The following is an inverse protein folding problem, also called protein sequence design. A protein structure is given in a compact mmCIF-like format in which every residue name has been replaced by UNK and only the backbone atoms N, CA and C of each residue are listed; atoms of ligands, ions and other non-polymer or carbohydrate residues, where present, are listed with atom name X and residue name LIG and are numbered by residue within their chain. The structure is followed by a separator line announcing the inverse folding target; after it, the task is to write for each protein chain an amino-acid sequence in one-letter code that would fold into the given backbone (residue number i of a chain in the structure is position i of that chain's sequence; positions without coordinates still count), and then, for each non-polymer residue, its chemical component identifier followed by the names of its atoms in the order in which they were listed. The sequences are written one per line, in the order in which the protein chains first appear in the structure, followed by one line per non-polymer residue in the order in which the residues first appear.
data_IF_972752399069
#
_entry.id   IF_972752399069
#
_cell.length_a   1.000
_cell.length_b   1.000
_cell.length_c   1.000
_cell.angle_alpha   90.00
_cell.angle_beta   90.00
_cell.angle_gamma   90.00
#
_symmetry.space_group_name_H-M   'P 1'
#
loop_
_entity.id
_entity.type
_entity.pdbx_description
1 polymer ?
#
# COMPACT_ATOMS: atom_id res chain seq x y z
N UNK A 1 9.51 -5.03 -12.26
CA UNK A 1 9.84 -5.77 -11.06
C UNK A 1 9.49 -7.45 -11.73
N UNK A 2 8.78 -7.56 -12.85
CA UNK A 2 9.05 -9.37 -13.53
C UNK A 2 10.32 -9.80 -13.60
N UNK A 3 11.34 -9.27 -14.26
CA UNK A 3 12.86 -9.85 -14.61
C UNK A 3 13.42 -9.54 -13.41
N UNK A 4 13.63 -9.62 -12.39
CA UNK A 4 13.85 -9.74 -10.63
C UNK A 4 13.36 -10.85 -9.85
N UNK A 5 12.34 -11.20 -9.59
CA UNK A 5 11.51 -11.97 -9.49
C UNK A 5 11.98 -13.45 -10.44
N UNK A 6 12.11 -13.30 -11.63
CA UNK A 6 12.02 -14.31 -12.16
C UNK A 6 13.83 -15.03 -11.92
N UNK A 7 14.59 -14.27 -12.07
CA UNK A 7 15.68 -14.67 -11.92
C UNK A 7 16.30 -15.17 -10.51
N UNK A 8 15.49 -14.61 -9.70
CA UNK A 8 14.97 -15.08 -7.35
C UNK A 8 14.57 -16.68 -8.30
N UNK A 9 13.69 -16.92 -9.14
CA UNK A 9 12.80 -17.79 -9.43
C UNK A 9 13.56 -19.25 -9.63
N UNK A 10 14.73 -18.79 -11.31
CA UNK A 10 15.43 -19.21 -11.65
C UNK A 10 16.86 -20.23 -10.71
N UNK A 11 16.92 -19.35 -9.47
CA UNK A 11 18.24 -19.33 -9.08
C UNK A 11 17.27 -20.15 -7.31
N UNK A 12 16.59 -19.95 -7.52
CA UNK A 12 15.47 -21.08 -5.99
C UNK A 12 15.35 -22.25 -7.06
N UNK A 13 14.95 -22.65 -8.33
CA UNK A 13 14.96 -24.07 -8.91
C UNK A 13 15.98 -24.71 -8.96
N UNK A 14 17.35 -23.91 -9.20
CA UNK A 14 18.62 -24.60 -9.45
C UNK A 14 18.78 -25.30 -8.09
N UNK A 15 18.33 -24.14 -6.76
CA UNK A 15 18.70 -25.15 -5.40
C UNK A 15 17.86 -26.09 -5.58
N UNK A 16 17.26 -25.77 -5.48
CA UNK A 16 15.67 -27.35 -5.82
C UNK A 16 16.14 -28.43 -5.92
N UNK A 17 16.29 -28.61 -7.57
CA UNK A 17 16.87 -29.39 -8.46
C UNK A 17 18.33 -30.10 -7.50
N UNK A 18 19.54 -29.18 -7.24
CA UNK A 18 20.50 -29.50 -6.40
C UNK A 18 20.36 -30.55 -5.31
N UNK A 19 19.52 -29.95 -4.26
CA UNK A 19 18.96 -30.02 -3.74
C UNK A 19 18.11 -31.84 -3.22
N UNK A 20 17.27 -31.60 -4.26
CA UNK A 20 16.98 -33.55 -4.63
C UNK A 20 17.86 -34.37 -5.39
N UNK A 21 18.68 -34.05 -5.77
CA UNK A 21 19.86 -34.80 -6.33
C UNK A 21 20.61 -35.24 -4.93
N UNK A 22 20.89 -34.19 -3.97
CA UNK A 22 21.84 -34.49 -2.65
C UNK A 22 21.40 -34.86 -1.36
N UNK A 23 19.98 -35.44 -2.05
CA UNK A 23 19.30 -36.13 -1.08
C UNK A 23 18.82 -37.74 -1.79
N UNK A 24 18.62 -37.62 -2.56
CA UNK A 24 18.32 -39.05 -3.65
C UNK A 24 20.21 -40.19 -3.32
N UNK A 25 21.32 -39.21 -3.51
CA UNK A 25 22.38 -39.91 -3.75
C UNK A 25 22.69 -40.28 -1.82
N UNK A 26 22.51 -38.93 -1.37
CA UNK A 26 22.46 -39.44 0.30
C UNK A 26 21.73 -40.68 0.64
N UNK A 27 20.32 -40.67 0.44
CA UNK A 27 19.33 -41.66 0.45
C UNK A 27 20.51 -43.34 0.05
N UNK A 28 20.90 -43.35 -1.56
CA UNK A 28 20.98 -44.58 -1.99
C UNK A 28 22.84 -45.04 -1.35
N UNK A 29 23.34 -44.14 -0.68
CA UNK A 29 24.69 -43.68 0.12
C UNK A 29 24.22 -44.92 1.56
N UNK A 30 23.13 -44.15 2.09
CA UNK A 30 22.80 -44.85 2.99
C UNK A 30 22.08 -46.15 2.87
N UNK A 31 21.51 -46.86 2.33
CA UNK A 31 20.96 -47.51 1.48
C UNK A 31 22.15 -48.87 1.61
N UNK A 32 22.75 -48.35 0.57
CA UNK A 32 24.01 -49.12 0.59
C UNK A 32 24.73 -49.69 1.99
N UNK A 33 25.19 -48.82 2.52
CA UNK A 33 25.79 -48.98 3.49
C UNK A 33 24.71 -49.69 4.43
N UNK A 34 23.91 -49.59 4.72
CA UNK A 34 22.56 -50.31 5.45
C UNK A 34 22.56 -51.73 4.84
N UNK A 35 22.58 -51.84 3.96
CA UNK A 35 22.29 -53.59 3.03
C UNK A 35 23.86 -54.61 3.50
N UNK A 36 24.57 -53.36 3.37
CA UNK A 36 26.19 -54.56 3.39
C UNK A 36 25.88 -54.61 5.19
N UNK A 37 25.67 -53.93 6.17
CA UNK A 37 25.46 -53.85 7.45
C UNK A 37 24.93 -55.31 7.48
N UNK A 38 23.35 -55.19 7.02
CA UNK A 38 22.28 -56.16 7.46
C UNK A 38 22.88 -57.55 6.96
N UNK A 39 23.59 -57.63 5.48
CA UNK A 39 24.26 -58.72 5.14
C UNK A 39 25.27 -59.58 6.35
N UNK A 40 26.05 -58.73 6.68
CA UNK A 40 26.71 -59.47 7.73
C UNK A 40 25.80 -59.64 9.09
N UNK A 41 24.94 -59.02 9.21
CA UNK A 41 24.15 -59.43 10.70
C UNK A 41 23.55 -60.73 10.44
N UNK A 42 22.76 -61.00 9.29
CA UNK A 42 22.18 -62.00 8.97
C UNK A 42 23.10 -62.88 8.53
N UNK A 43 24.44 -63.19 8.77
CA UNK A 43 25.47 -64.20 7.85
C UNK A 43 26.11 -64.83 9.94
N UNK A 44 26.07 -63.25 10.38
CA UNK A 44 26.54 -63.64 12.28
C UNK A 44 25.26 -64.24 12.88
N UNK A 45 24.21 -64.31 12.08
CA UNK A 45 22.69 -64.94 13.13
C UNK A 45 22.45 -66.63 12.61
N UNK A 46 23.29 -67.11 11.51
CA UNK A 46 22.68 -68.02 10.61
C UNK A 46 22.57 -69.34 11.53
N UNK A 47 21.54 -69.45 11.58
CA UNK A 47 20.89 -71.44 12.42
C UNK A 47 22.42 -72.41 12.29
N UNK A 48 23.40 -72.38 11.44
CA UNK A 48 23.67 -73.25 10.68
C UNK A 48 25.90 -73.17 11.42
N UNK A 49 25.78 -74.63 12.16
CA UNK A 49 26.79 -74.61 13.12
C UNK A 49 27.79 -73.39 14.11
N UNK A 50 28.30 -73.51 15.11
CA UNK A 50 28.78 -72.93 15.73
C UNK A 50 29.57 -72.13 15.40
N UNK A 51 29.82 -70.90 14.71
CA UNK A 51 30.55 -70.06 14.69
C UNK A 51 31.97 -70.01 15.27
N UNK A 52 33.16 -69.72 14.32
CA UNK A 52 34.01 -70.00 15.85
C UNK A 52 34.78 -68.39 15.41
N UNK A 53 35.14 -68.25 16.39
CA UNK A 53 36.11 -66.57 16.54
C UNK A 53 36.91 -65.93 15.72
N UNK A 54 37.50 -67.61 14.98
CA UNK A 54 38.00 -66.69 13.38
C UNK A 54 37.05 -66.22 12.41
N UNK A 55 35.68 -67.12 11.72
CA UNK A 55 34.60 -66.71 11.12
C UNK A 55 34.30 -65.66 11.38
N UNK A 56 33.74 -65.35 12.61
CA UNK A 56 33.38 -63.67 13.10
C UNK A 56 34.32 -62.60 12.60
N UNK A 57 35.49 -62.88 12.68
CA UNK A 57 36.74 -61.87 12.74
C UNK A 57 37.02 -61.67 10.91
N UNK A 58 36.63 -62.61 10.31
CA UNK A 58 36.71 -62.64 8.76
C UNK A 58 35.63 -61.95 7.97
N UNK A 59 34.16 -62.28 8.64
CA UNK A 59 33.31 -61.76 8.41
C UNK A 59 33.12 -59.71 8.43
N UNK A 60 33.93 -59.57 9.36
CA UNK A 60 33.74 -58.28 10.23
C UNK A 60 35.15 -57.32 9.41
N UNK A 61 35.90 -58.27 9.27
CA UNK A 61 37.14 -57.29 8.13
C UNK A 61 36.58 -57.80 6.47
N UNK A 62 36.32 -58.41 6.24
CA UNK A 62 34.96 -58.32 5.03
C UNK A 62 34.03 -57.01 5.22
N UNK A 63 33.09 -57.31 5.77
CA UNK A 63 32.35 -55.50 6.18
C UNK A 63 33.02 -54.29 6.04
N UNK A 64 34.40 -54.49 6.99
CA UNK A 64 35.47 -53.02 6.49
C UNK A 64 35.61 -53.17 5.50
N UNK A 65 36.17 -53.86 4.92
CA UNK A 65 36.63 -53.93 3.85
C UNK A 65 35.48 -52.91 2.33
N UNK A 66 34.37 -53.78 2.39
CA UNK A 66 32.83 -53.33 2.09
C UNK A 66 32.57 -52.21 2.40
N UNK A 67 32.54 -51.33 3.28
CA UNK A 67 32.68 -50.27 3.86
C UNK A 67 33.11 -48.81 2.85
N UNK A 68 34.61 -49.39 3.27
CA UNK A 68 35.74 -48.67 2.95
C UNK A 68 35.72 -48.20 1.40
N UNK A 69 34.99 -49.54 0.40
CA UNK A 69 35.03 -49.71 -0.84
C UNK A 69 33.74 -48.75 -1.17
N UNK A 70 32.89 -48.41 -0.63
CA UNK A 70 31.41 -47.18 -0.61
C UNK A 70 32.24 -46.39 -0.47
N UNK A 71 33.17 -45.90 -0.13
CA UNK A 71 33.75 -44.39 -0.23
C UNK A 71 32.25 -43.24 0.22
N UNK A 72 31.64 -43.26 1.39
CA UNK A 72 30.47 -42.60 1.64
C UNK A 72 30.64 -41.10 1.52
N UNK A 73 32.10 -40.65 2.17
CA UNK A 73 32.26 -39.44 2.05
C UNK A 73 32.37 -39.17 1.31
N UNK A 74 33.22 -39.73 0.11
CA UNK A 74 34.05 -39.03 -0.94
C UNK A 74 32.84 -38.92 -1.87
N UNK A 75 31.02 -39.75 -1.93
CA UNK A 75 30.29 -39.71 -2.37
C UNK A 75 29.31 -38.66 -1.93
N UNK A 76 29.07 -38.00 -0.80
CA UNK A 76 28.72 -37.15 -0.08
C UNK A 76 29.10 -35.79 -0.49
N UNK A 77 30.74 -35.86 -0.95
CA UNK A 77 30.75 -34.41 -0.50
C UNK A 77 30.67 -33.68 -1.85
N UNK A 78 30.56 -34.45 -3.17
CA UNK A 78 30.75 -33.40 -3.90
C UNK A 78 28.99 -32.45 -4.40
N UNK A 79 27.43 -33.75 -4.23
CA UNK A 79 26.43 -33.32 -3.95
C UNK A 79 26.35 -32.23 -2.51
N UNK A 80 26.94 -32.00 -1.55
CA UNK A 80 26.89 -31.41 -0.52
C UNK A 80 27.56 -30.28 -0.95
N UNK A 81 28.66 -30.02 -1.25
CA UNK A 81 29.17 -29.01 -2.34
C UNK A 81 28.72 -28.39 -3.08
N UNK A 82 27.61 -29.22 -4.02
CA UNK A 82 27.38 -28.23 -5.58
C UNK A 82 25.90 -27.69 -4.46
N UNK A 83 25.49 -28.38 -3.77
CA UNK A 83 24.24 -27.84 -3.25
C UNK A 83 24.61 -26.61 -1.97
N UNK A 84 25.52 -26.55 -1.68
CA UNK A 84 26.12 -25.12 -1.00
C UNK A 84 26.50 -23.88 -1.66
N UNK A 85 27.10 -24.09 -2.64
CA UNK A 85 27.56 -23.58 -3.52
C UNK A 85 26.07 -22.99 -4.63
N UNK A 86 25.34 -23.74 -4.47
CA UNK A 86 23.77 -22.88 -5.39
C UNK A 86 23.19 -22.11 -4.11
N UNK A 87 23.45 -22.52 -2.95
CA UNK A 87 22.64 -21.86 -1.45
C UNK A 87 22.93 -20.60 -1.58
N UNK A 88 24.57 -20.45 -1.84
CA UNK A 88 24.91 -19.60 -1.25
C UNK A 88 25.12 -18.20 -2.40
N UNK A 89 25.18 -18.91 -3.60
CA UNK A 89 24.64 -18.04 -5.22
C UNK A 89 23.26 -17.35 -4.87
N UNK A 90 21.95 -18.03 -4.23
CA UNK A 90 20.92 -18.03 -4.08
C UNK A 90 20.88 -17.05 -2.94
N UNK A 91 21.80 -16.88 -2.01
CA UNK A 91 21.81 -15.85 -0.76
C UNK A 91 22.51 -14.68 -1.34
N UNK A 92 23.67 -14.69 -1.90
CA UNK A 92 24.31 -13.29 -2.33
C UNK A 92 23.10 -12.68 -3.46
N UNK A 93 21.97 -13.47 -4.39
CA UNK A 93 21.24 -12.45 -5.59
C UNK A 93 19.84 -12.14 -4.58
N UNK A 94 19.73 -13.07 -3.69
CA UNK A 94 18.25 -12.62 -2.76
C UNK A 94 19.06 -11.25 -1.91
N UNK A 95 20.21 -11.12 -1.86
CA UNK A 95 20.68 -10.20 -0.51
C UNK A 95 20.79 -8.91 -1.75
N UNK A 96 20.82 -8.52 -2.74
CA UNK A 96 21.55 -7.99 -3.94
C UNK A 96 20.09 -7.36 -4.36
N UNK A 97 19.10 -7.90 -4.55
CA UNK A 97 17.90 -7.57 -5.01
C UNK A 97 17.04 -7.54 -4.11
N UNK A 98 16.58 -7.81 -2.62
CA UNK A 98 15.86 -7.54 -1.52
C UNK A 98 16.25 -6.61 -0.49
N UNK A 99 17.52 -6.67 -0.46
CA UNK A 99 18.32 -5.67 0.54
C UNK A 99 18.82 -4.56 -0.26
N UNK A 100 18.56 -3.78 -0.95
CA UNK A 100 19.88 -2.89 -1.69
C UNK A 100 19.68 -1.38 0.04
N UNK A 101 21.10 -1.26 -0.19
CA UNK A 101 20.89 -0.53 1.33
C UNK A 101 20.70 0.95 0.60
N UNK A 102 19.43 1.16 1.24
CA UNK A 102 18.70 2.00 0.68
C UNK A 102 19.31 3.64 1.21
N UNK A 103 20.04 3.23 2.28
CA UNK A 103 20.75 5.04 2.88
C UNK A 103 21.56 5.38 2.53
N UNK A 104 22.00 4.73 0.77
CA UNK A 104 22.80 5.32 -0.05
C UNK A 104 22.05 6.17 -0.82
N UNK A 105 20.79 5.99 -1.28
CA UNK A 105 19.36 7.02 -1.82
C UNK A 105 19.33 7.86 -1.22
N UNK A 106 19.47 8.08 -0.03
CA UNK A 106 19.88 9.24 1.15
C UNK A 106 20.26 10.53 0.68
N UNK A 107 19.63 11.20 0.52
CA UNK A 107 19.98 12.74 -0.25
C UNK A 107 19.96 14.05 1.52
N UNK A 108 20.49 14.42 1.76
CA UNK A 108 20.14 15.64 3.28
C UNK A 108 19.30 16.31 2.58
N UNK A 109 17.67 16.23 2.31
CA UNK A 109 16.68 16.55 2.37
C UNK A 109 15.99 17.25 3.87
N UNK A 110 16.06 18.47 3.53
CA UNK A 110 15.24 19.32 4.90
C UNK A 110 13.96 18.92 4.91
N UNK A 111 13.96 18.26 5.73
CA UNK A 111 11.83 17.65 6.20
C UNK A 111 11.81 18.92 7.66
N UNK A 112 10.31 19.29 6.80
CA UNK A 112 9.62 19.75 8.05
C UNK A 112 9.12 18.47 9.24
N UNK A 113 9.99 18.32 10.30
CA UNK A 113 9.87 18.04 10.85
C UNK A 113 8.10 17.41 12.30
N UNK A 114 7.54 19.06 12.20
CA UNK A 114 6.26 19.13 12.57
C UNK A 114 5.49 18.76 11.72
N UNK A 115 5.24 18.68 10.64
CA UNK A 115 4.38 17.86 9.67
C UNK A 115 4.70 16.66 9.55
N UNK A 116 5.86 16.02 9.64
CA UNK A 116 5.82 14.83 9.41
C UNK A 116 5.56 14.05 10.98
N UNK A 117 5.72 14.52 12.25
CA UNK A 117 5.25 14.14 13.06
C UNK A 117 3.68 14.40 13.50
N UNK A 118 3.25 15.09 12.78
CA UNK A 118 1.77 15.54 12.40
C UNK A 118 1.04 14.36 11.65
N UNK A 119 1.79 14.46 10.42
CA UNK A 119 1.39 13.05 9.79
C UNK A 119 1.12 11.66 10.07
N UNK A 120 2.02 11.67 10.90
CA UNK A 120 2.52 10.33 11.81
C UNK A 120 1.50 10.17 13.03
N UNK A 121 1.43 10.85 13.45
CA UNK A 121 0.38 11.24 14.73
C UNK A 121 -1.60 10.53 14.23
N UNK A 122 -1.38 11.72 13.06
CA UNK A 122 -2.58 11.21 11.95
C UNK A 122 -2.92 9.78 11.61
N UNK A 123 -1.68 9.39 11.53
CA UNK A 123 -2.25 8.04 10.75
C UNK A 123 -2.36 7.18 11.98
N UNK A 124 -1.72 7.17 12.92
CA UNK A 124 -2.21 6.43 14.59
C UNK A 124 -3.55 6.98 14.82
N UNK A 125 -4.35 7.78 14.64
CA UNK A 125 -5.40 8.32 15.11
C UNK A 125 -6.74 7.89 13.51
N UNK A 126 -6.16 7.75 12.56
CA UNK A 126 -6.79 7.29 11.74
C UNK A 126 -6.98 5.53 12.01
N UNK A 127 -5.96 4.62 12.12
CA UNK A 127 -6.11 3.45 12.80
C UNK A 127 -6.75 3.12 14.09
N UNK A 128 -7.05 4.15 14.66
CA UNK A 128 -8.07 3.80 16.02
C UNK A 128 -6.75 4.10 17.37
N UNK A 129 -5.55 3.93 17.17
CA UNK A 129 -4.13 4.06 17.65
C UNK A 129 -4.31 4.95 18.70
N UNK A 130 -5.15 5.41 19.24
CA UNK A 130 -4.90 6.71 20.13
C UNK A 130 -3.62 7.34 21.04
N UNK A 131 -3.06 5.93 21.58
CA UNK A 131 -2.61 6.12 22.47
C UNK A 131 -0.93 6.05 22.07
N UNK A 132 -0.85 5.83 21.12
CA UNK A 132 0.11 5.71 20.24
C UNK A 132 0.27 7.22 19.95
N UNK A 133 -0.59 7.97 18.77
CA UNK A 133 -0.79 9.21 18.56
C UNK A 133 -0.75 10.32 19.49
N UNK A 134 -1.01 10.40 20.62
CA UNK A 134 -0.85 10.90 21.90
C UNK A 134 0.31 11.11 22.48
N UNK A 135 0.82 9.35 22.54
CA UNK A 135 3.02 9.67 22.91
C UNK A 135 3.39 10.25 21.69
N UNK A 136 3.45 10.36 20.32
CA UNK A 136 4.06 11.16 19.19
C UNK A 136 4.00 12.48 19.54
N UNK A 137 2.88 13.24 19.88
CA UNK A 137 2.48 14.52 19.97
C UNK A 137 3.18 14.92 21.43
N UNK A 138 3.54 14.23 22.49
CA UNK A 138 3.12 15.10 23.92
C UNK A 138 5.17 14.60 23.49
N UNK A 139 5.63 13.82 23.20
CA UNK A 139 7.10 13.78 22.65
C UNK A 139 7.74 14.74 21.75
N UNK A 140 7.13 15.12 20.71
CA UNK A 140 7.25 15.90 19.88
C UNK A 140 6.65 18.01 20.27
N UNK A 141 6.16 17.69 21.00
CA UNK A 141 5.43 18.70 21.98
C UNK A 141 4.34 19.77 20.58
N UNK A 142 3.64 18.82 20.03
CA UNK A 142 2.71 19.49 18.63
C UNK A 142 1.28 19.57 19.17
N UNK A 143 1.37 20.51 19.95
CA UNK A 143 -0.07 20.98 19.99
C UNK A 143 -1.16 21.25 18.88
N UNK A 144 -1.37 21.14 18.00
CA UNK A 144 -2.07 21.45 16.44
C UNK A 144 -2.77 20.06 16.56
N UNK A 145 -2.34 18.76 16.70
CA UNK A 145 -2.87 17.60 16.64
C UNK A 145 -4.33 17.30 17.49
N UNK A 146 -4.32 18.08 18.18
CA UNK A 146 -5.31 17.65 19.17
C UNK A 146 -6.74 17.28 18.65
N UNK A 147 -7.18 19.15 17.83
CA UNK A 147 -7.93 18.48 16.65
C UNK A 147 -9.02 17.65 16.07
N UNK A 148 -7.58 17.07 15.12
CA UNK A 148 -7.31 15.70 14.38
C UNK A 148 -7.67 14.52 15.68
N UNK A 149 -7.46 14.83 16.66
CA UNK A 149 -7.32 13.47 17.35
C UNK A 149 -9.33 13.57 17.82
N UNK A 150 -9.82 14.27 18.31
CA UNK A 150 -11.06 14.69 18.39
C UNK A 150 -11.86 14.26 17.55
N UNK A 151 -11.83 14.55 16.17
CA UNK A 151 -12.53 14.09 15.40
C UNK A 151 -12.49 12.42 14.52
N UNK A 152 -11.22 12.35 14.71
CA UNK A 152 -11.01 10.57 14.61
C UNK A 152 -11.73 10.11 15.82
N UNK A 153 -12.04 10.56 17.09
CA UNK A 153 -12.32 9.39 17.96
C UNK A 153 -14.19 9.76 17.44
N UNK A 154 -14.07 10.54 17.04
CA UNK A 154 -15.99 10.54 16.72
C UNK A 154 -16.43 9.52 15.61
N UNK A 155 -15.23 9.90 14.55
CA UNK A 155 -15.16 8.74 13.44
C UNK A 155 -15.31 7.49 14.23
N UNK A 156 -13.90 7.18 14.94
CA UNK A 156 -14.28 5.64 15.29
C UNK A 156 -15.14 5.05 15.89
N UNK A 157 -15.69 5.78 17.11
CA UNK A 157 -17.34 5.76 17.60
C UNK A 157 -17.81 5.55 16.67
N UNK A 158 -18.45 6.09 15.59
CA UNK A 158 -19.73 6.07 14.71
C UNK A 158 -19.24 5.08 14.07
N UNK A 159 -17.96 4.53 13.91
CA UNK A 159 -17.53 3.08 12.93
C UNK A 159 -18.09 2.48 13.62
N UNK A 160 -17.31 1.94 15.09
CA UNK A 160 -17.57 0.71 16.16
C UNK A 160 -19.05 0.53 16.15
N UNK A 161 -19.89 1.59 16.10
CA UNK A 161 -21.15 1.57 16.29
C UNK A 161 -22.31 1.01 15.32
N UNK A 162 -21.34 1.12 13.97
CA UNK A 162 -22.26 0.28 12.68
C UNK A 162 -21.70 -0.87 12.68
N UNK A 163 -20.43 -1.37 13.38
CA UNK A 163 -20.23 -2.57 13.25
C UNK A 163 -21.33 -3.48 14.60
N UNK A 164 -21.60 -3.05 15.29
CA UNK A 164 -22.06 -3.48 16.20
C UNK A 164 -23.87 -3.29 15.95
N UNK A 165 -23.90 -2.93 14.59
CA UNK A 165 -25.61 -3.11 14.15
C UNK A 165 -26.35 -1.94 14.40
N UNK A 166 -25.68 -0.84 15.28
CA UNK A 166 -26.28 0.16 16.16
C UNK A 166 -26.02 1.45 14.76
N UNK A 167 -26.89 1.77 14.33
CA UNK A 167 -27.15 3.00 13.39
C UNK A 167 -27.17 4.14 13.72
N UNK A 168 -27.54 4.82 15.14
CA UNK A 168 -28.08 6.00 15.67
C UNK A 168 -27.06 6.71 15.76
N UNK A 169 -25.40 6.33 16.42
CA UNK A 169 -24.68 7.62 16.17
C UNK A 169 -24.34 7.91 14.97
N UNK A 170 -24.43 7.08 13.54
CA UNK A 170 -24.40 7.81 12.47
C UNK A 170 -25.02 8.68 11.62
N UNK A 171 -26.86 7.97 12.00
CA UNK A 171 -27.78 8.96 11.49
C UNK A 171 -27.50 9.85 12.39
N UNK A 172 -26.98 10.18 13.12
CA UNK A 172 -27.25 11.99 14.34
C UNK A 172 -25.73 12.58 13.40
N UNK A 173 -24.78 12.33 13.32
CA UNK A 173 -23.66 12.90 12.65
C UNK A 173 -23.93 13.21 11.11
N UNK A 174 -24.56 12.41 10.40
CA UNK A 174 -25.53 12.97 8.85
C UNK A 174 -26.67 14.32 9.01
N UNK A 175 -27.33 13.81 9.86
CA UNK A 175 -28.32 14.48 9.92
C UNK A 175 -27.15 15.97 10.78
N UNK A 176 -26.50 16.00 11.66
CA UNK A 176 -25.68 17.20 11.85
C UNK A 176 -25.18 17.48 10.72
N UNK A 177 -24.40 16.90 9.67
CA UNK A 177 -23.60 17.69 8.70
C UNK A 177 -24.30 17.77 7.18
N UNK A 178 -25.70 17.51 7.62
CA UNK A 178 -26.69 17.69 6.15
C UNK A 178 -26.14 18.72 5.00
N UNK A 179 -26.68 19.93 5.29
CA UNK A 179 -26.22 20.79 4.62
C UNK A 179 -24.55 20.38 3.73
N UNK A 180 -23.72 20.26 4.74
CA UNK A 180 -22.35 20.02 4.39
C UNK A 180 -22.49 19.15 3.04
N UNK A 181 -22.44 17.85 3.47
CA UNK A 181 -23.33 16.58 2.55
C UNK A 181 -24.29 17.00 1.12
N UNK A 182 -25.06 17.60 1.24
CA UNK A 182 -25.51 17.81 0.29
C UNK A 182 -24.76 18.60 -0.61
N UNK A 183 -24.21 19.87 -0.39
CA UNK A 183 -23.18 20.84 -1.08
C UNK A 183 -22.19 19.73 -1.72
N UNK A 184 -21.62 18.84 -1.31
CA UNK A 184 -21.09 17.93 -2.36
C UNK A 184 -21.53 17.12 -2.68
N UNK A 185 -22.44 16.84 -2.97
CA UNK A 185 -23.64 15.98 -3.64
C UNK A 185 -23.48 14.32 -3.04
N UNK A 186 -23.10 14.60 -1.70
CA UNK A 186 -23.14 13.03 -1.24
C UNK A 186 -24.70 13.00 -0.90
N UNK A 187 -24.74 11.31 -0.99
CA UNK A 187 -25.99 10.61 -0.78
C UNK A 187 -25.91 9.32 0.04
N UNK A 188 -24.90 9.95 1.08
CA UNK A 188 -24.81 9.13 2.50
C UNK A 188 -25.98 8.90 3.15
N UNK A 189 -26.52 10.09 3.56
CA UNK A 189 -27.55 9.88 4.51
C UNK A 189 -28.55 8.96 3.56
N UNK A 190 -29.12 8.69 2.57
CA UNK A 190 -29.89 8.03 2.09
C UNK A 190 -29.39 6.50 2.57
N UNK A 191 -28.08 6.63 1.87
CA UNK A 191 -27.43 5.03 2.21
C UNK A 191 -27.74 4.17 3.38
N UNK A 192 -27.27 5.58 4.83
CA UNK A 192 -27.83 5.18 6.22
C UNK A 192 -29.12 5.34 6.51
N UNK A 193 -30.25 5.64 6.42
CA UNK A 193 -31.22 5.71 6.12
C UNK A 193 -32.21 4.30 5.81
N UNK A 194 -31.15 4.15 4.36
CA UNK A 194 -31.38 2.61 4.01
C UNK A 194 -31.64 1.41 4.53
N UNK A 195 -29.66 1.50 5.08
CA UNK A 195 -29.35 0.45 6.23
C UNK A 195 -30.62 0.09 7.22
N UNK A 196 -31.12 1.39 7.95
CA UNK A 196 -32.11 1.06 8.93
C UNK A 196 -33.08 0.76 8.37
N UNK A 197 -33.67 1.53 7.65
CA UNK A 197 -35.05 0.95 7.03
C UNK A 197 -35.15 -0.69 7.18
N UNK A 198 -34.14 -1.12 6.31
CA UNK A 198 -34.04 -2.65 5.85
C UNK A 198 -34.07 -3.26 7.30
N UNK A 199 -33.25 -2.81 8.63
CA UNK A 199 -33.18 -3.64 9.53
C UNK A 199 -34.93 -3.32 10.07
N UNK A 200 -35.02 -2.52 10.03
CA UNK A 200 -36.58 -2.01 10.51
C UNK A 200 -37.80 -3.37 9.67
N UNK A 201 -37.59 -3.61 8.62
CA UNK A 201 -38.15 -4.52 7.88
C UNK A 201 -38.33 -5.77 8.38
N UNK A 202 -36.79 -5.85 8.63
CA UNK A 202 -36.45 -7.18 8.68
C UNK A 202 -37.10 -7.74 10.09
N UNK A 203 -36.69 -6.76 11.50
CA UNK A 203 -37.00 -7.33 12.27
C UNK A 203 -38.36 -6.43 13.26
N UNK A 204 -39.31 -5.49 12.38
CA UNK A 204 -40.46 -4.76 13.15
C UNK A 204 -41.57 -5.16 12.23
N UNK A 205 -42.31 -4.04 12.55
CA UNK A 205 -43.81 -4.61 12.19
C UNK A 205 -43.66 -3.82 10.71
N UNK A 206 -44.62 -3.93 9.71
CA UNK A 206 -45.23 -3.23 8.68
C UNK A 206 -45.22 -1.41 9.32
N UNK A 207 -46.36 -1.78 10.59
CA UNK A 207 -46.48 -0.22 11.15
C UNK A 207 -44.80 0.66 10.98
N UNK A 208 -44.58 0.11 11.61
CA UNK A 208 -42.85 0.88 11.97
C UNK A 208 -42.17 1.06 10.88
N UNK A 209 -42.01 0.13 9.79
CA UNK A 209 -41.74 0.53 8.11
C UNK A 209 -41.94 1.61 7.77
N UNK A 210 -43.49 1.56 7.29
CA UNK A 210 -44.54 2.61 7.19
C UNK A 210 -43.68 4.34 7.55
N UNK A 211 -43.60 4.05 8.77
CA UNK A 211 -44.13 5.18 9.73
C UNK A 211 -42.15 5.73 9.37
N UNK A 212 -41.25 4.78 9.36
CA UNK A 212 -39.70 5.40 9.18
C UNK A 212 -39.41 5.82 7.82
N UNK A 213 -40.33 4.74 7.13
CA UNK A 213 -40.57 5.63 5.20
C UNK A 213 -40.93 6.59 5.47
N UNK A 214 -41.99 7.30 5.73
CA UNK A 214 -42.85 8.23 5.56
C UNK A 214 -42.04 9.34 6.64
N UNK A 215 -41.40 9.21 7.74
CA UNK A 215 -40.58 10.36 8.27
C UNK A 215 -39.43 10.66 7.71
N UNK A 216 -38.37 9.59 7.22
CA UNK A 216 -37.40 9.15 7.12
C UNK A 216 -36.37 9.15 5.49
N UNK A 217 -37.31 8.69 4.84
CA UNK A 217 -37.10 8.04 3.29
C UNK A 217 -38.08 9.06 2.32
N UNK A 218 -39.12 9.66 2.90
CA UNK A 218 -39.94 10.38 2.07
C UNK A 218 -39.08 11.65 1.25
N UNK A 219 -38.16 12.08 2.16
CA UNK A 219 -37.37 13.43 1.94
C UNK A 219 -36.71 13.34 0.54
N UNK A 220 -36.19 12.26 -0.01
CA UNK A 220 -35.31 11.62 -0.76
C UNK A 220 -36.10 10.76 -2.13
N UNK A 221 -37.96 10.83 -1.69
CA UNK A 221 -38.32 10.17 -3.15
C UNK A 221 -37.91 10.78 -4.15
N UNK A 222 -38.42 12.27 -4.31
CA UNK A 222 -37.88 13.07 -5.34
C UNK A 222 -36.85 12.66 -6.11
N UNK A 223 -35.76 12.90 -5.71
CA UNK A 223 -34.45 12.49 -5.96
C UNK A 223 -34.08 11.53 -6.45
N UNK A 224 -34.64 10.37 -5.52
CA UNK A 224 -33.56 9.10 -5.53
C UNK A 224 -35.01 7.73 -5.88
N UNK A 225 -35.64 8.09 -7.02
CA UNK A 225 -37.39 7.44 -7.47
C UNK A 225 -36.78 5.99 -7.75
N UNK A 226 -35.89 5.24 -7.85
CA UNK A 226 -35.63 3.66 -8.29
C UNK A 226 -35.29 2.88 -6.71
N UNK A 227 -34.81 3.73 -6.11
CA UNK A 227 -34.06 3.35 -4.90
C UNK A 227 -34.97 3.19 -4.46
N UNK A 228 -36.08 4.36 -3.75
CA UNK A 228 -37.09 4.74 -2.86
C UNK A 228 -38.08 3.58 -3.55
N UNK A 229 -38.32 3.68 -4.71
CA UNK A 229 -39.19 2.17 -5.55
C UNK A 229 -39.04 0.74 -5.06
N UNK A 230 -37.61 0.40 -4.64
CA UNK A 230 -37.24 -0.60 -3.99
C UNK A 230 -37.89 -0.77 -2.71
N UNK A 231 -36.89 0.15 -2.07
CA UNK A 231 -37.31 0.48 -0.08
C UNK A 231 -39.14 -0.05 -0.41
N UNK A 232 -39.76 0.51 -1.31
CA UNK A 232 -41.57 0.76 -0.68
C UNK A 232 -41.69 -0.86 -1.11
N UNK A 233 -41.40 -1.65 -1.84
CA UNK A 233 -41.10 -3.01 -2.18
C UNK A 233 -40.83 -3.87 -1.13
N UNK A 234 -40.21 -3.77 -0.55
CA UNK A 234 -39.52 -4.32 0.52
C UNK A 234 -40.82 -4.26 1.64
N UNK A 235 -41.49 -3.65 1.34
CA UNK A 235 -42.98 -3.16 2.51
C UNK A 235 -43.62 -4.80 2.38
N UNK A 236 -43.64 -5.40 1.62
CA UNK A 236 -44.76 -6.58 1.28
C UNK A 236 -44.17 -8.22 1.79
N UNK A 237 -42.50 -7.80 2.46
CA UNK A 237 -42.02 -9.21 2.82
C UNK A 237 -40.90 -8.64 4.06
N UNK A 238 -42.22 -7.88 5.04
CA UNK A 238 -41.53 -7.39 6.33
C UNK A 238 -41.61 -8.84 7.19
N UNK A 239 -40.27 -9.14 7.99
CA UNK A 239 -40.05 -10.61 8.60
C UNK A 239 -39.65 -11.16 8.04
N UNK A 240 -39.84 -11.29 6.49
CA UNK A 240 -39.55 -12.34 5.47
C UNK A 240 -38.53 -11.46 3.91
N UNK A 241 -38.16 -10.68 4.69
CA UNK A 241 -37.25 -10.14 3.47
C UNK A 241 -36.12 -11.08 2.55
N UNK A 242 -35.54 -11.91 3.57
CA UNK A 242 -34.33 -12.94 2.77
C UNK A 242 -35.31 -13.75 1.64
N UNK A 243 -36.53 -14.15 1.81
CA UNK A 243 -37.25 -14.85 0.67
C UNK A 243 -37.62 -13.94 -0.47
N UNK A 244 -37.30 -12.80 -0.78
CA UNK A 244 -37.67 -11.93 -1.56
C UNK A 244 -36.82 -11.17 -2.69
N UNK A 245 -37.05 -10.83 -3.56
CA UNK A 245 -36.59 -10.25 -4.98
C UNK A 245 -35.54 -8.96 -4.04
N UNK A 246 -35.47 -8.81 -2.87
CA UNK A 246 -34.90 -8.11 -2.41
C UNK A 246 -33.97 -7.95 -1.40
N UNK A 247 -33.89 -9.81 -1.34
CA UNK A 247 -32.64 -10.54 -0.27
C UNK A 247 -31.21 -9.63 -0.44
N UNK A 248 -31.20 -9.15 -1.78
CA UNK A 248 -29.35 -8.88 -1.85
C UNK A 248 -29.21 -7.39 -0.95
N UNK A 249 -30.47 -6.42 -0.30
CA UNK A 249 -30.52 -5.74 0.23
C UNK A 249 -29.76 -5.88 2.07
N UNK A 250 -29.72 -6.96 2.33
CA UNK A 250 -29.75 -7.83 3.96
C UNK A 250 -27.86 -7.86 3.12
N UNK A 251 -27.31 -8.10 2.18
CA UNK A 251 -25.91 -8.23 1.66
C UNK A 251 -25.01 -7.76 2.84
N UNK A 252 -24.34 -7.88 3.60
CA UNK A 252 -23.00 -7.11 4.59
C UNK A 252 -22.44 -6.13 3.65
N UNK A 253 -22.12 -6.33 2.40
CA UNK A 253 -21.51 -5.47 1.28
C UNK A 253 -22.10 -4.70 1.65
N UNK A 254 -23.13 -4.24 1.89
CA UNK A 254 -24.07 -2.54 1.99
C UNK A 254 -23.83 -2.08 3.30
N UNK A 255 -22.73 -3.23 4.30
CA UNK A 255 -22.64 -2.00 5.61
C UNK A 255 -21.14 -1.67 5.75
N UNK A 256 -20.30 -2.75 4.74
CA UNK A 256 -18.88 -2.18 4.54
C UNK A 256 -19.28 -0.82 3.48
N UNK A 257 -19.52 -1.11 2.39
CA UNK A 257 -19.21 0.15 1.73
C UNK A 257 -20.02 1.74 2.37
N UNK A 258 -21.48 1.24 3.18
CA UNK A 258 -21.53 2.49 3.39
C UNK A 258 -20.67 2.92 4.76
N UNK A 259 -20.38 2.19 5.43
CA UNK A 259 -19.30 2.31 6.02
C UNK A 259 -17.58 3.24 5.84
N UNK A 260 -17.31 2.84 4.93
CA UNK A 260 -16.18 3.26 3.87
C UNK A 260 -16.25 4.51 3.30
N UNK A 261 -18.01 4.87 2.69
CA UNK A 261 -18.46 5.88 2.41
C UNK A 261 -18.53 7.21 3.37
N UNK A 262 -18.78 6.58 4.59
CA UNK A 262 -19.11 7.13 5.94
C UNK A 262 -17.41 7.79 5.92
N UNK A 263 -16.77 6.88 6.26
CA UNK A 263 -15.26 7.13 6.99
C UNK A 263 -14.59 8.49 5.53
N UNK A 264 -15.04 8.29 4.43
CA UNK A 264 -14.83 9.20 3.12
C UNK A 264 -14.85 10.55 3.72
N UNK A 265 -16.44 10.17 3.71
CA UNK A 265 -17.57 11.96 3.90
C UNK A 265 -16.25 12.83 5.31
N UNK A 266 -16.17 11.70 6.45
CA UNK A 266 -15.43 12.25 7.76
C UNK A 266 -14.35 13.19 7.49
N UNK A 267 -13.55 12.28 6.44
CA UNK A 267 -12.15 13.10 6.14
C UNK A 267 -12.58 14.19 5.07
N UNK A 268 -13.22 14.05 4.42
CA UNK A 268 -13.45 15.18 3.82
C UNK A 268 -13.96 16.58 4.49
N UNK A 269 -15.22 16.58 5.39
CA UNK A 269 -15.81 17.39 6.09
C UNK A 269 -14.97 17.96 6.97
N UNK A 270 -13.48 17.28 7.22
CA UNK A 270 -12.52 17.39 8.61
C UNK A 270 -11.53 18.75 7.30
N UNK A 271 -11.59 18.72 6.15
CA UNK A 271 -10.26 19.05 5.20
C UNK A 271 -9.02 18.07 5.26
N UNK A 272 -9.55 16.64 6.02
CA UNK A 272 -8.16 16.47 5.21
C UNK A 272 -8.39 14.96 4.39
N UNK A 273 -7.62 14.47 3.95
CA UNK A 273 -7.02 13.81 3.26
C UNK A 273 -8.16 12.18 3.45
N UNK A 274 -8.74 11.56 2.56
CA UNK A 274 -9.35 10.26 2.36
C UNK A 274 -7.84 9.14 2.67
N UNK A 275 -6.86 9.65 1.54
CA UNK A 275 -5.63 8.75 1.44
C UNK A 275 -4.72 8.98 2.78
N UNK A 276 -4.25 8.50 3.27
CA UNK A 276 -3.58 8.59 4.75
C UNK A 276 -2.12 8.97 3.86
N UNK A 277 -1.65 10.22 3.80
CA UNK A 277 -0.63 10.75 3.73
C UNK A 277 0.61 10.30 3.82
N UNK A 278 0.82 9.08 5.07
CA UNK A 278 1.49 8.59 5.46
C UNK A 278 1.79 7.33 4.41
N UNK A 279 0.90 6.97 3.94
CA UNK A 279 0.66 5.95 3.22
C UNK A 279 1.27 5.96 1.56
N UNK A 280 0.64 7.37 0.99
CA UNK A 280 1.11 8.21 0.11
C UNK A 280 2.53 7.97 -0.07
N UNK A 281 3.33 8.75 0.62
CA UNK A 281 4.45 9.10 0.63
C UNK A 281 5.47 7.45 0.83
N UNK A 282 4.96 6.89 1.27
CA UNK A 282 5.57 5.58 1.29
C UNK A 282 5.24 4.84 0.25
N UNK A 283 3.99 4.81 -1.01
CA UNK A 283 3.81 4.43 -2.28
C UNK A 283 4.63 4.89 -3.18
N UNK A 284 5.10 6.36 -3.31
CA UNK A 284 5.69 7.41 -3.58
C UNK A 284 7.28 7.47 -3.42
N UNK A 285 7.58 6.74 -2.40
CA UNK A 285 9.26 6.27 -1.90
C UNK A 285 9.59 5.03 -2.73
N UNK A 286 8.62 3.81 -2.51
CA UNK A 286 8.85 2.47 -2.62
C UNK A 286 9.06 2.82 -4.69
N UNK A 287 8.03 3.78 -5.47
CA UNK A 287 7.92 3.75 -6.85
C UNK A 287 9.43 4.62 -7.46
N UNK A 288 9.74 5.33 -6.76
CA UNK A 288 11.13 6.24 -6.77
C UNK A 288 12.44 5.58 -6.37
N UNK A 289 12.13 5.14 -5.45
CA UNK A 289 13.64 4.12 -4.61
C UNK A 289 14.48 3.79 -5.83
N UNK A 290 13.95 2.87 -7.17
CA UNK A 290 15.27 1.98 -7.34
C UNK A 290 15.47 3.19 -8.46
N UNK A 291 14.75 4.23 -9.04
CA UNK A 291 15.65 5.16 -10.02
C UNK A 291 16.28 5.62 -9.36
N UNK A 292 15.99 6.35 -7.84
CA UNK A 292 17.56 6.52 -6.64
C UNK A 292 18.26 6.01 -6.62
N UNK A 293 18.36 5.19 -6.62
CA UNK A 293 19.42 4.10 -6.45
C UNK A 293 20.13 3.35 -7.57
N UNK A 294 19.56 3.59 -8.37
CA UNK A 294 20.41 3.69 -10.11
C UNK A 294 20.92 4.68 -10.23
N UNK A 295 20.92 5.96 -10.02
CA UNK A 295 21.61 7.02 -9.51
C UNK A 295 22.48 7.04 -9.02
N UNK A 296 22.82 6.45 -7.77
CA UNK A 296 23.25 6.86 -7.10
C UNK A 296 24.74 5.79 -7.30
N UNK A 297 24.54 4.62 -7.92
CA UNK A 297 25.25 3.96 -8.83
C UNK A 297 26.20 4.72 -9.67
N UNK A 298 25.78 5.24 -10.27
CA UNK A 298 26.08 6.56 -11.44
C UNK A 298 27.12 7.75 -11.28
N UNK A 299 26.54 8.00 -10.05
CA UNK A 299 26.91 9.08 -8.95
C UNK A 299 28.15 8.66 -8.54
N UNK A 300 28.33 7.58 -8.48
CA UNK A 300 29.26 6.98 -7.21
C UNK A 300 30.53 7.54 -6.89
N UNK A 301 31.23 8.17 -8.48
CA UNK A 301 32.81 9.02 -8.65
C UNK A 301 32.21 10.34 -8.01
N UNK A 302 31.06 10.89 -7.94
CA UNK A 302 30.66 11.91 -7.68
C UNK A 302 30.19 12.16 -6.18
N UNK A 303 30.15 11.55 -5.07
CA UNK A 303 29.50 11.78 -3.82
C UNK A 303 29.10 12.92 -3.66
N UNK A 304 29.99 14.06 -3.58
CA UNK A 304 29.93 15.21 -3.01
C UNK A 304 28.80 16.42 -3.80
N UNK A 305 29.09 15.90 -5.26
CA UNK A 305 28.18 16.46 -6.05
C UNK A 305 26.48 15.96 -5.88
N UNK A 306 26.49 14.53 -5.78
CA UNK A 306 25.35 13.74 -5.31
C UNK A 306 24.37 14.52 -3.97
N UNK A 307 25.31 15.16 -2.98
CA UNK A 307 24.26 15.33 -1.32
C UNK A 307 24.10 16.76 -1.98
N UNK A 308 25.04 17.02 -2.92
CA UNK A 308 24.65 19.17 -3.04
C UNK A 308 23.25 19.47 -3.61
N UNK A 309 22.73 18.06 -4.95
CA UNK A 309 22.35 18.62 -5.66
C UNK A 309 20.71 18.55 -4.77
N UNK A 310 20.12 20.32 -5.62
CA UNK A 310 18.94 20.25 -4.79
C UNK A 310 17.74 19.62 -5.93
N UNK A 311 18.49 19.51 -6.95
CA UNK A 311 16.91 18.59 -7.69
C UNK A 311 17.53 17.32 -8.69
N UNK A 312 16.86 16.57 -9.11
CA UNK A 312 17.42 15.38 -9.88
C UNK A 312 17.96 15.47 -11.35
N UNK A 313 18.82 14.93 -11.78
CA UNK A 313 18.45 15.32 -13.44
C UNK A 313 18.21 14.54 -14.63
N UNK A 314 17.28 13.39 -13.46
CA UNK A 314 16.46 12.68 -14.57
C UNK A 314 14.91 12.79 -14.00
N UNK A 315 14.19 13.10 -14.70
CA UNK A 315 12.39 12.65 -13.87
C UNK A 315 12.23 11.52 -12.96
N UNK A 316 11.49 11.23 -12.13
CA UNK A 316 10.84 10.07 -11.33
C UNK A 316 9.41 10.15 -12.09
N UNK A 317 9.47 8.84 -12.53
CA UNK A 317 7.82 9.06 -13.15
C UNK A 317 7.06 8.00 -12.07
N UNK A 318 6.19 9.05 -10.91
CA UNK A 318 5.48 8.20 -9.92
C UNK A 318 4.54 7.79 -10.14
N UNK A 319 3.22 8.27 -11.76
CA UNK A 319 2.17 7.86 -11.88
C UNK A 319 1.11 9.01 -11.95
N UNK A 320 0.06 8.75 -12.31
CA UNK A 320 -0.91 10.28 -12.11
C UNK A 320 -1.14 9.88 -11.21
N UNK A 321 -1.44 9.06 -10.14
CA UNK A 321 -2.12 8.72 -9.00
C UNK A 321 -1.44 9.74 -7.78
N UNK A 322 -0.08 10.01 -7.88
CA UNK A 322 0.22 11.05 -7.42
C UNK A 322 0.62 12.79 -7.40
N UNK A 323 -0.07 13.00 -8.95
CA UNK A 323 -0.19 14.18 -8.85
C UNK A 323 -1.81 14.69 -8.01
N UNK A 324 -1.16 15.43 -7.15
CA UNK A 324 -2.34 16.32 -6.03
C UNK A 324 -2.41 16.94 -6.64
N UNK A 325 -1.87 18.00 -7.09
CA UNK A 325 -1.84 19.32 -7.54
C UNK A 325 -1.15 19.86 -9.22
N UNK A 326 -1.46 20.69 -9.49
CA UNK A 326 -1.36 21.32 -10.82
C UNK A 326 -0.44 22.07 -10.68
N UNK A 327 0.78 21.99 -11.75
CA UNK A 327 2.34 22.65 -11.43
C UNK A 327 2.25 22.99 -12.82
N UNK A 328 2.22 24.56 -12.87
CA UNK A 328 2.88 25.70 -14.23
C UNK A 328 4.23 25.40 -14.20
N UNK A 329 4.71 25.14 -15.13
CA UNK A 329 5.73 25.46 -15.71
C UNK A 329 6.27 26.59 -16.94
N UNK A 330 7.14 27.52 -16.33
CA UNK A 330 6.97 28.64 -17.70
C UNK A 330 7.15 27.94 -18.63
N UNK A 331 6.90 28.12 -20.21
CA UNK A 331 7.76 27.63 -21.20
C UNK A 331 8.57 28.62 -21.50
N UNK A 332 9.13 30.01 -21.28
CA UNK A 332 9.73 30.95 -21.77
C UNK A 332 11.17 30.56 -20.94
N UNK A 333 10.67 30.44 -19.72
CA UNK A 333 12.10 30.75 -18.30
C UNK A 333 12.67 29.06 -18.06
N UNK A 334 11.72 28.00 -18.64
CA UNK A 334 11.64 26.51 -18.45
C UNK A 334 11.51 26.74 -16.51
N UNK A 335 11.57 27.52 -15.95
CA UNK A 335 11.10 27.62 -14.30
C UNK A 335 9.57 26.63 -13.68
N UNK A 336 9.60 26.42 -13.01
CA UNK A 336 8.50 26.19 -12.03
C UNK A 336 7.99 27.10 -11.29
N UNK A 337 6.28 27.43 -11.85
CA UNK A 337 6.04 28.55 -10.90
C UNK A 337 6.23 28.61 -9.29
N UNK A 338 5.90 29.66 -8.77
CA UNK A 338 5.70 29.95 -7.23
C UNK A 338 5.42 30.65 -6.83
N UNK A 339 4.90 30.67 -5.58
CA UNK A 339 4.36 32.02 -4.52
C UNK A 339 5.05 33.47 -5.47
N UNK A 340 6.16 33.33 -5.02
CA UNK A 340 7.07 34.63 -5.56
C UNK A 340 7.25 34.65 -7.26
N UNK A 341 7.14 33.57 -7.68
CA UNK A 341 7.03 33.93 -9.16
C UNK A 341 6.12 33.03 -9.82
N UNK A 342 4.64 33.65 -9.60
CA UNK A 342 3.72 32.79 -9.97
C UNK A 342 3.06 33.04 -11.55
N UNK A 343 2.28 32.05 -11.90
CA UNK A 343 1.78 32.00 -12.92
C UNK A 343 0.78 33.07 -13.36
N UNK A 344 1.16 34.20 -14.39
CA UNK A 344 0.51 34.68 -14.97
C UNK A 344 -0.58 34.92 -16.26
N UNK A 345 -1.82 35.00 -16.27
CA UNK A 345 -2.52 35.17 -17.62
C UNK A 345 -2.25 36.64 -18.35
N UNK A 346 -1.70 36.68 -19.27
CA UNK A 346 -2.00 37.63 -20.33
C UNK A 346 -3.15 37.92 -21.02
N UNK A 347 -3.67 38.87 -21.54
CA UNK A 347 -5.06 39.46 -22.38
C UNK A 347 -5.03 38.29 -22.91
N UNK A 348 -4.22 37.91 -24.13
CA UNK A 348 -4.46 36.77 -25.21
C UNK A 348 -4.60 35.35 -24.15
N UNK A 349 -4.80 35.49 -22.95
CA UNK A 349 -4.62 33.66 -22.57
C UNK A 349 -3.74 32.66 -22.20
N UNK A 350 -2.90 33.49 -23.27
CA UNK A 350 -1.12 32.79 -22.69
C UNK A 350 -1.01 33.29 -21.36
N UNK A 351 -0.10 31.83 -20.46
CA UNK A 351 0.49 32.11 -19.19
C UNK A 351 1.70 31.94 -19.03
N UNK A 352 2.05 33.29 -18.86
CA UNK A 352 3.62 33.08 -18.15
C UNK A 352 4.11 33.59 -16.34
N UNK A 353 5.03 32.93 -16.30
CA UNK A 353 5.51 33.57 -14.96
C UNK A 353 6.05 34.89 -14.94
N UNK A 354 5.75 35.44 -14.16
CA UNK A 354 5.94 37.06 -12.99
C UNK A 354 6.99 37.28 -13.59
N UNK A 355 8.49 36.79 -13.23
CA UNK A 355 9.53 37.09 -13.51
C UNK A 355 9.28 36.79 -15.05
N UNK A 356 9.43 36.36 -16.04
CA UNK A 356 9.27 36.26 -17.48
C UNK A 356 8.83 37.71 -17.77
N UNK A 357 7.02 37.68 -17.49
CA UNK A 357 7.05 39.15 -17.90
C UNK A 357 7.26 40.08 -17.66
N UNK A 358 8.23 40.45 -16.26
CA UNK A 358 8.94 41.76 -15.58
C UNK A 358 10.23 41.38 -16.51
N UNK A 359 10.95 40.41 -17.30
CA UNK A 359 11.72 40.99 -17.93
C UNK A 359 11.72 41.23 -19.39
N UNK A 360 10.24 40.68 -20.30
CA UNK A 360 9.90 41.63 -21.26
C UNK A 360 9.47 42.52 -21.38
N UNK A 361 8.99 42.83 -20.19
CA UNK A 361 8.17 44.09 -20.00
C UNK A 361 9.85 45.14 -19.52
N UNK A 362 10.68 45.03 -19.76
CA UNK A 362 11.95 45.75 -18.75
C UNK A 362 11.64 46.53 -17.22
N UNK A 363 11.29 45.74 -16.77
CA UNK A 363 10.39 45.81 -14.94
C UNK A 363 9.38 46.50 -15.20
N UNK A 364 8.50 46.17 -16.05
CA UNK A 364 6.69 46.80 -16.48
C UNK A 364 7.43 48.48 -16.96
N UNK A 365 8.67 48.88 -17.39
CA UNK A 365 8.21 50.21 -18.12
C UNK A 365 8.11 50.43 -19.45
N UNK A 366 7.64 48.97 -19.99
CA UNK A 366 6.86 49.00 -21.51
C UNK A 366 5.85 48.07 -22.10
N UNK A 367 5.23 47.85 -22.78
CA UNK A 367 4.29 47.22 -23.56
C UNK A 367 5.38 45.92 -24.37
N UNK A 368 5.15 44.51 -23.99
CA UNK A 368 6.04 43.60 -24.67
C UNK A 368 5.04 42.26 -24.89
N UNK A 369 5.25 41.88 -26.61
CA UNK A 369 4.38 40.64 -27.51
C UNK A 369 4.75 39.29 -26.59
N UNK A 370 3.49 38.78 -26.79
CA UNK A 370 3.71 37.39 -26.38
C UNK A 370 4.51 36.59 -26.87
N UNK A 371 5.01 35.68 -26.51
CA UNK A 371 5.95 34.08 -26.93
C UNK A 371 5.16 33.24 -27.98
N UNK A 372 3.94 33.07 -27.66
CA UNK A 372 3.14 32.52 -28.54
C UNK A 372 2.52 32.82 -29.41
N UNK A 373 1.89 34.33 -29.64
CA UNK A 373 0.87 34.49 -30.43
C UNK A 373 1.72 36.07 -30.85
N UNK A 374 1.01 36.78 -31.84
CA UNK A 374 0.71 38.24 -32.02
C UNK A 374 0.59 39.23 -30.99
N UNK A 375 -0.04 39.22 -30.19
CA UNK A 375 -0.84 39.98 -28.98
C UNK A 375 0.54 40.73 -28.25
N UNK A 376 0.30 41.67 -27.95
CA UNK A 376 0.82 42.74 -27.32
C UNK A 376 0.20 42.89 -25.95
N UNK A 377 1.00 42.75 -24.57
CA UNK A 377 0.33 42.95 -23.15
C UNK A 377 1.07 43.86 -22.65
N UNK A 378 0.61 44.42 -21.66
CA UNK A 378 1.34 45.59 -20.48
C UNK A 378 1.36 44.25 -18.81
N UNK A 379 2.07 44.91 -18.13
CA UNK A 379 1.93 43.80 -16.98
C UNK A 379 0.70 44.42 -16.20
N UNK A 380 0.26 45.56 -16.17
CA UNK A 380 -0.99 46.49 -15.63
C UNK A 380 -2.11 45.23 -15.97
N UNK A 381 -2.01 44.89 -17.07
CA UNK A 381 -3.29 43.89 -17.74
C UNK A 381 -2.79 42.26 -17.23
N UNK A 382 -1.93 41.78 -16.85
CA UNK A 382 -1.49 40.48 -16.30
C UNK A 382 -2.31 40.41 -15.27
N UNK A 383 -3.13 39.36 -15.20
CA UNK A 383 -3.69 38.11 -13.78
C UNK A 383 -3.13 37.69 -13.50
N UNK A 384 -2.67 37.19 -12.01
CA UNK A 384 -2.18 36.13 -11.32
C UNK A 384 -3.18 34.29 -11.36
N UNK A 385 -2.76 33.97 -11.91
CA UNK A 385 -3.59 32.45 -12.03
C UNK A 385 -3.23 31.33 -10.50
N UNK A 386 -4.58 31.31 -9.78
CA UNK A 386 -4.45 30.27 -8.43
C UNK A 386 -4.86 28.72 -9.33
N UNK A 387 -4.49 27.83 -9.02
CA UNK A 387 -4.38 26.65 -9.28
C UNK A 387 -4.85 25.59 -8.08
#
# INVERSE_FOLDING_TARGET
MEFHLSSIKDAFDRVAKKQKTCSSKSQETVDQVGREIEQALATLQSPQDPLTLADQKSILTELKSKLNAIGSLQHLEGPTKELNSSIAKYQKLTEKLLNPDISKAYRNVEFDSHIINQIIASHFYRQGLFDLGDSIINEAEESNATAIRSNFLEMHHVIEAMRVRNLQPALTWVSANREKLVQIGSNLELKIHTLQYVEVVQNGTQADALKYSRTCLAPFAKLYKDEFHKLMGCLMYVGRLQNSPYAELLSPVHWEMTTEELARQFCYLMGQSYENPLNVVFAAGIEGLPTLLKLVNVMAAKKQEWQEMKQLPVPVELGKEFQFHSIFVCPVSRDQGSEENPPMLLPCLHVLCKQSIMKLSKNSTRTFKCPYCPAEATVAHCRQVFF
#
